data_IF_044933174981
#
_entry.id   IF_044933174981
#
_cell.length_a   1.000
_cell.length_b   1.000
_cell.length_c   1.000
_cell.angle_alpha   90.00
_cell.angle_beta   90.00
_cell.angle_gamma   90.00
#
_symmetry.space_group_name_H-M   'P 1'
#
loop_
_entity.id
_entity.type
_entity.pdbx_description
1 polymer ?
#
# COMPACT_ATOMS: atom_id res chain seq x y z
N UNK A 1 15.31 19.10 19.02
CA UNK A 1 16.38 17.53 18.97
C UNK A 1 15.46 17.02 18.95
N UNK A 2 14.90 16.16 18.46
CA UNK A 2 13.65 15.17 17.92
C UNK A 2 14.61 14.53 18.83
N UNK A 3 13.34 13.49 19.27
CA UNK A 3 14.06 12.13 19.29
C UNK A 3 14.22 11.21 18.31
N UNK A 4 15.09 10.48 17.80
CA UNK A 4 14.86 9.59 17.09
C UNK A 4 13.90 8.69 16.89
N UNK A 5 13.71 8.16 16.15
CA UNK A 5 12.22 7.04 15.81
C UNK A 5 10.58 7.66 15.52
N UNK A 6 9.92 6.47 14.77
CA UNK A 6 8.15 7.23 14.74
C UNK A 6 7.47 7.49 15.63
N UNK A 7 6.60 8.44 16.40
CA UNK A 7 5.59 8.26 17.06
C UNK A 7 4.25 7.40 16.56
N UNK A 8 4.25 7.62 14.65
CA UNK A 8 3.20 6.57 14.26
C UNK A 8 3.47 5.93 12.66
N UNK A 9 3.04 5.40 12.74
CA UNK A 9 2.92 4.59 11.59
C UNK A 9 1.74 4.66 10.10
N UNK A 10 2.02 5.27 8.74
CA UNK A 10 1.00 5.38 8.29
C UNK A 10 1.27 4.33 6.88
N UNK A 11 0.21 3.10 6.88
CA UNK A 11 0.13 2.34 5.47
C UNK A 11 -0.87 2.13 4.39
N UNK A 12 -0.34 2.75 3.29
CA UNK A 12 -1.15 2.64 2.35
C UNK A 12 -0.83 1.36 1.42
N UNK A 13 -1.71 0.38 1.72
CA UNK A 13 -2.09 -0.82 0.56
C UNK A 13 -2.47 -0.33 -0.92
N UNK A 14 -1.79 -0.41 -1.50
CA UNK A 14 -2.30 -0.20 -3.31
C UNK A 14 -2.21 -1.52 -3.80
N UNK A 15 -3.80 -2.32 -3.81
CA UNK A 15 -3.95 -3.60 -4.66
C UNK A 15 -4.68 -3.45 -5.51
N UNK A 16 -3.89 -4.36 -6.39
CA UNK A 16 -4.37 -5.26 -7.70
C UNK A 16 -5.92 -5.55 -7.57
N UNK A 17 -6.59 -4.87 -8.31
CA UNK A 17 -7.98 -5.15 -8.08
C UNK A 17 -8.64 -5.80 -9.26
N UNK A 18 -7.69 -6.91 -10.09
CA UNK A 18 -8.18 -7.13 -11.59
C UNK A 18 -8.85 -8.96 -11.37
N UNK A 19 -9.44 -9.30 -11.85
CA UNK A 19 -9.52 -10.54 -11.62
C UNK A 19 -8.78 -11.72 -11.33
N UNK A 20 -7.56 -11.92 -12.02
CA UNK A 20 -6.79 -12.97 -12.03
C UNK A 20 -6.19 -13.01 -10.56
N UNK A 21 -6.50 -11.73 -9.56
CA UNK A 21 -5.65 -12.04 -8.49
C UNK A 21 -6.22 -12.79 -7.29
N UNK A 22 -7.68 -13.35 -7.69
CA UNK A 22 -8.85 -13.74 -7.08
C UNK A 22 -8.32 -14.69 -5.77
N UNK A 23 -7.53 -15.60 -6.11
CA UNK A 23 -6.95 -16.75 -5.61
C UNK A 23 -6.13 -16.30 -4.64
N UNK A 24 -4.98 -14.69 -4.84
CA UNK A 24 -3.99 -14.14 -3.94
C UNK A 24 -4.76 -13.30 -3.09
N UNK A 25 -6.12 -12.43 -3.54
CA UNK A 25 -7.03 -11.76 -2.41
C UNK A 25 -7.17 -12.93 -1.35
N UNK A 26 -7.71 -14.45 -1.79
CA UNK A 26 -8.31 -15.19 -0.32
C UNK A 26 -7.02 -15.48 -0.11
N UNK A 27 -6.16 -16.18 -0.09
CA UNK A 27 -4.36 -15.89 0.73
C UNK A 27 -3.97 -14.66 1.69
N UNK A 28 -4.36 -13.58 0.79
CA UNK A 28 -4.09 -12.17 1.72
C UNK A 28 -4.99 -11.78 3.01
N UNK A 29 -6.25 -12.00 2.56
CA UNK A 29 -6.88 -11.95 3.42
C UNK A 29 -7.10 -12.94 4.67
N UNK A 30 -6.27 -14.06 4.85
CA UNK A 30 -6.12 -14.73 5.75
C UNK A 30 -4.69 -14.57 6.60
N UNK A 31 -3.78 -13.75 5.99
CA UNK A 31 -3.11 -12.82 7.11
C UNK A 31 -2.83 -11.79 7.15
N UNK A 32 -4.24 -10.07 6.54
CA UNK A 32 -4.66 -9.62 7.11
C UNK A 32 -4.34 -9.46 9.03
N UNK A 33 -5.32 -10.69 9.49
CA UNK A 33 -5.05 -10.74 10.64
C UNK A 33 -3.83 -10.60 11.79
N UNK A 34 -2.91 -11.57 10.90
CA UNK A 34 -1.61 -11.42 12.12
C UNK A 34 -1.03 -10.16 10.81
N UNK A 35 -1.09 -9.26 10.32
CA UNK A 35 -0.59 -8.08 10.14
C UNK A 35 -1.27 -7.47 11.06
N UNK A 36 -2.28 -6.93 10.98
CA UNK A 36 -2.49 -6.24 12.28
C UNK A 36 -2.24 -6.48 14.04
N UNK A 37 -2.19 -7.42 14.16
CA UNK A 37 -1.95 -8.54 15.52
C UNK A 37 -0.23 -7.75 16.01
N UNK A 38 0.52 -7.71 14.60
CA UNK A 38 2.01 -7.65 14.90
C UNK A 38 1.79 -6.15 14.90
N UNK A 39 1.24 -5.11 14.47
CA UNK A 39 1.48 -3.61 14.63
C UNK A 39 1.41 -3.49 15.80
N UNK A 40 -0.01 -4.18 16.49
CA UNK A 40 -0.43 -3.92 17.84
C UNK A 40 0.23 -4.35 18.54
N UNK A 41 0.83 -5.62 18.40
CA UNK A 41 1.93 -5.89 19.68
C UNK A 41 3.35 -4.96 19.66
N UNK A 42 4.04 -4.68 18.33
CA UNK A 42 4.36 -3.19 18.45
C UNK A 42 4.28 -1.66 19.13
N UNK A 43 2.99 -1.26 19.13
CA UNK A 43 2.40 -0.28 19.69
C UNK A 43 2.73 -0.91 21.07
N UNK A 44 2.31 -2.21 21.40
CA UNK A 44 2.14 -2.56 22.75
C UNK A 44 3.21 -2.66 23.57
N UNK A 45 4.44 -2.60 22.46
CA UNK A 45 5.68 -3.11 23.39
C UNK A 45 6.20 -1.68 24.12
N UNK A 46 6.29 -2.07 25.74
CA UNK A 46 6.83 -0.75 26.51
C UNK A 46 8.03 -0.05 26.04
N UNK A 47 8.79 -0.59 25.77
CA UNK A 47 10.17 -0.32 24.87
C UNK A 47 9.91 0.78 23.38
N UNK A 48 8.86 0.82 23.09
CA UNK A 48 8.80 1.28 21.70
C UNK A 48 7.83 2.61 21.68
N UNK A 49 8.60 3.51 21.03
CA UNK A 49 7.99 5.13 20.98
C UNK A 49 6.69 5.20 20.25
N UNK A 50 6.42 4.36 19.47
CA UNK A 50 5.33 4.56 18.48
C UNK A 50 4.30 4.46 19.23
N UNK A 51 2.82 5.14 19.06
CA UNK A 51 1.99 5.29 19.65
C UNK A 51 0.41 4.70 18.90
N UNK A 52 0.63 4.67 17.89
CA UNK A 52 -0.59 4.07 17.00
C UNK A 52 0.00 4.29 15.45
N UNK A 53 -0.88 3.69 14.40
CA UNK A 53 -1.16 3.36 13.42
C UNK A 53 -2.03 3.75 12.37
N UNK A 54 -1.90 3.91 11.13
CA UNK A 54 -3.24 3.96 9.84
C UNK A 54 -3.14 3.46 8.54
N UNK A 55 -3.99 2.35 8.56
CA UNK A 55 -4.12 1.68 7.51
C UNK A 55 -5.08 2.74 6.30
N UNK A 56 -4.79 2.87 5.30
CA UNK A 56 -5.72 2.81 3.80
C UNK A 56 -5.00 1.99 3.19
N UNK A 57 -6.11 1.92 2.05
CA UNK A 57 -6.39 1.35 1.11
C UNK A 57 -6.94 2.09 -0.33
N UNK A 58 -5.80 1.95 -1.35
CA UNK A 58 -6.19 2.49 -2.57
C UNK A 58 -6.28 0.64 -3.77
N UNK A 59 -5.89 0.87 -5.13
CA UNK A 59 -5.87 0.12 -5.93
C UNK A 59 -4.88 0.80 -7.00
N UNK A 60 -4.38 -0.32 -8.05
CA UNK A 60 -3.68 0.46 -9.37
C UNK A 60 -4.13 0.05 -10.62
N UNK A 61 -5.39 0.02 -9.87
CA UNK A 61 -6.50 0.21 -11.77
C UNK A 61 -6.80 1.48 -11.72
N UNK A 62 -5.95 2.14 -13.07
CA UNK A 62 -6.20 3.44 -13.82
C UNK A 62 -6.85 3.00 -15.26
N UNK A 63 -8.16 4.19 -15.55
CA UNK A 63 -8.00 4.18 -17.20
C UNK A 63 -7.48 4.04 -18.01
N UNK A 64 -7.88 3.78 -19.12
CA UNK A 64 -7.09 3.75 -20.26
C UNK A 64 -6.92 5.00 -21.35
N UNK A 65 -6.31 6.06 -20.36
CA UNK A 65 -5.99 7.60 -20.83
C UNK A 65 -4.46 7.96 -20.34
N UNK A 66 -3.85 8.92 -21.31
CA UNK A 66 -2.94 9.76 -21.08
C UNK A 66 -3.27 10.52 -19.94
N UNK A 67 -4.15 11.24 -19.87
CA UNK A 67 -4.74 12.60 -19.11
C UNK A 67 -4.92 12.14 -17.89
N UNK A 68 -4.44 11.35 -17.35
CA UNK A 68 -4.30 11.19 -15.52
C UNK A 68 -5.92 10.97 -15.17
N UNK A 69 -7.05 10.90 -15.97
CA UNK A 69 -8.59 11.11 -15.83
C UNK A 69 -9.35 9.51 -15.43
N UNK A 70 -9.49 9.19 -14.31
CA UNK A 70 -10.24 7.93 -14.05
C UNK A 70 -11.57 8.74 -14.53
N UNK A 71 -12.44 7.38 -15.66
CA UNK A 71 -14.04 7.46 -15.44
C UNK A 71 -14.44 6.08 -14.37
N UNK A 72 -13.29 5.20 -13.64
CA UNK A 72 -13.70 3.90 -13.35
C UNK A 72 -12.73 3.52 -12.03
N UNK A 73 -12.32 4.58 -11.44
CA UNK A 73 -11.62 3.96 -10.49
C UNK A 73 -11.38 5.00 -9.07
N UNK A 74 -10.20 4.67 -8.34
CA UNK A 74 -9.95 5.66 -7.07
C UNK A 74 -9.01 6.59 -7.45
N UNK A 75 -8.08 6.27 -8.40
CA UNK A 75 -6.71 7.71 -8.78
C UNK A 75 -5.99 7.62 -7.51
N UNK A 76 -5.35 6.70 -6.60
CA UNK A 76 -4.57 6.84 -5.33
C UNK A 76 -5.31 7.78 -4.43
N UNK A 77 -6.52 7.95 -4.53
CA UNK A 77 -8.04 7.79 -3.46
C UNK A 77 -7.93 7.19 -2.77
N UNK A 78 -8.20 6.89 -1.42
CA UNK A 78 -8.05 6.04 -0.85
C UNK A 78 -9.47 5.43 -0.12
N UNK A 79 -9.53 4.43 -0.51
CA UNK A 79 -10.98 3.81 -0.46
C UNK A 79 -12.35 3.69 0.90
N UNK A 80 -13.19 4.16 0.44
CA UNK A 80 -13.98 4.66 1.61
C UNK A 80 -15.00 3.60 2.16
N UNK A 81 -14.51 2.53 2.23
CA UNK A 81 -15.54 0.96 2.47
C UNK A 81 -16.88 0.87 1.49
N UNK A 82 -17.37 2.02 1.17
CA UNK A 82 -18.85 1.66 0.28
C UNK A 82 -18.36 1.03 -0.93
N UNK A 83 -19.01 -0.52 -0.51
CA UNK A 83 -19.38 -1.05 -2.13
C UNK A 83 -20.65 -1.77 -1.91
N UNK A 84 -21.16 -0.94 -2.90
CA UNK A 84 -22.31 -1.52 -3.38
C UNK A 84 -23.11 -2.65 -3.70
N UNK A 85 -22.24 -4.11 -3.04
CA UNK A 85 -22.56 -5.49 -3.33
C UNK A 85 -22.19 -6.24 -1.86
N UNK A 86 -21.24 -5.05 -1.07
CA UNK A 86 -20.35 -5.72 0.16
C UNK A 86 -21.08 -5.15 1.35
N UNK A 87 -21.19 -5.28 2.70
CA UNK A 87 -21.75 -4.37 3.59
C UNK A 87 -19.96 -3.04 3.47
N UNK A 88 -21.04 -2.17 4.05
CA UNK A 88 -20.13 -1.18 4.42
C UNK A 88 -18.86 -1.24 4.86
N UNK A 89 -18.00 -1.23 4.93
CA UNK A 89 -16.64 -1.25 6.26
C UNK A 89 -17.10 -0.63 7.80
N UNK A 90 -17.91 0.59 7.30
CA UNK A 90 -17.73 0.58 8.17
C UNK A 90 -16.50 1.99 9.46
N UNK A 91 -15.84 2.73 8.17
CA UNK A 91 -14.55 3.08 8.43
C UNK A 91 -15.64 4.79 9.19
N UNK A 92 -16.42 4.35 9.66
CA UNK A 92 -16.58 5.36 10.91
C UNK A 92 -17.25 6.98 10.06
N UNK A 93 -17.03 7.27 8.86
CA UNK A 93 -16.66 8.65 8.19
C UNK A 93 -15.07 8.88 7.75
N UNK A 94 -14.39 8.52 7.94
CA UNK A 94 -12.54 8.08 7.69
C UNK A 94 -12.54 7.15 6.35
N UNK A 95 -11.39 7.83 5.87
CA UNK A 95 -10.86 6.97 4.66
C UNK A 95 -9.59 6.29 5.31
N UNK A 96 -9.82 5.63 5.99
CA UNK A 96 -8.82 5.21 6.87
C UNK A 96 -9.18 4.42 8.04
N UNK A 97 -8.72 3.38 8.59
CA UNK A 97 -8.72 2.92 9.91
C UNK A 97 -7.09 3.41 10.90
N UNK A 98 -7.87 3.71 11.94
CA UNK A 98 -6.57 4.33 13.22
C UNK A 98 -6.45 3.20 14.04
N UNK A 99 -5.64 2.70 14.35
CA UNK A 99 -4.90 1.29 15.17
C UNK A 99 -4.16 2.28 16.15
N UNK A 100 -3.94 1.29 17.44
CA UNK A 100 -4.84 0.37 17.57
C UNK A 100 -6.09 0.13 17.94
N UNK A 101 -7.01 -1.12 17.62
CA UNK A 101 -8.47 -0.72 18.40
C UNK A 101 -9.07 -2.63 17.97
N UNK A 102 -10.35 -2.66 18.40
CA UNK A 102 -11.09 -3.83 18.77
C UNK A 102 -11.73 -4.24 17.32
N UNK A 103 -11.65 -2.67 16.67
CA UNK A 103 -12.20 -3.68 15.49
C UNK A 103 -11.52 -3.11 13.90
N UNK A 104 -10.22 -2.57 14.56
CA UNK A 104 -9.38 -2.98 13.69
C UNK A 104 -9.25 -3.78 12.46
N UNK A 105 -8.92 -5.45 13.25
CA UNK A 105 -8.36 -6.63 12.05
C UNK A 105 -10.29 -6.59 10.99
N UNK A 106 -11.51 -6.68 11.70
CA UNK A 106 -12.61 -6.58 10.87
C UNK A 106 -13.11 -5.82 10.06
N UNK A 107 -12.42 -4.59 9.91
CA UNK A 107 -12.65 -3.67 9.36
C UNK A 107 -11.60 -3.53 8.45
N UNK A 108 -10.29 -3.74 8.82
CA UNK A 108 -9.51 -4.08 7.40
C UNK A 108 -9.34 -5.60 6.91
N UNK A 109 -9.82 -6.66 7.04
CA UNK A 109 -10.35 -7.69 6.61
C UNK A 109 -11.36 -7.49 5.40
N UNK A 110 -12.39 -6.38 5.88
CA UNK A 110 -13.16 -5.91 5.10
C UNK A 110 -13.21 -5.29 3.60
N UNK A 111 -12.10 -3.82 3.73
CA UNK A 111 -11.59 -3.24 3.50
C UNK A 111 -10.50 -3.44 2.20
N UNK A 112 -9.33 -4.13 2.55
CA UNK A 112 -8.40 -4.42 1.57
C UNK A 112 -8.45 -5.15 0.50
N UNK A 113 -9.35 -6.64 0.53
CA UNK A 113 -9.56 -7.49 -0.65
C UNK A 113 -10.09 -6.88 -1.48
N UNK A 114 -11.19 -5.57 -1.53
CA UNK A 114 -11.54 -5.22 -2.91
C UNK A 114 -12.15 -3.61 -2.33
N UNK A 115 -10.94 -2.86 -2.79
CA UNK A 115 -10.45 -1.23 -2.83
C UNK A 115 -11.29 -0.99 -4.10
N UNK A 116 -12.50 -0.73 -4.36
CA UNK A 116 -13.10 -0.32 -5.68
C UNK A 116 -14.23 0.91 -5.31
N UNK A 117 -14.30 2.12 -6.29
CA UNK A 117 -15.02 2.65 -6.15
C UNK A 117 -16.70 2.13 -6.27
N UNK A 118 -17.32 2.62 -5.67
CA UNK A 118 -18.43 2.42 -6.07
C UNK A 118 -19.23 2.14 -7.43
N UNK A 119 -18.88 1.99 -8.43
CA UNK A 119 -19.27 1.29 -9.71
C UNK A 119 -20.16 0.14 -9.83
N UNK A 120 -21.06 -0.12 -9.94
CA UNK A 120 -21.39 -1.09 -10.32
C UNK A 120 -22.05 -1.49 -11.88
N UNK A 121 -20.83 -2.29 -11.79
CA UNK A 121 -19.82 -2.94 -13.10
C UNK A 121 -18.84 -2.49 -14.13
N UNK A 122 -17.86 -2.31 -12.78
CA UNK A 122 -16.84 -1.35 -14.05
C UNK A 122 -15.79 -3.22 -13.66
N UNK A 123 -15.73 -3.90 -14.50
CA UNK A 123 -15.02 -4.85 -14.58
C UNK A 123 -13.56 -4.73 -15.04
N UNK A 124 -12.52 -4.97 -14.53
CA UNK A 124 -11.11 -4.80 -14.93
C UNK A 124 -10.91 -4.03 -16.95
N UNK A 125 -11.12 -2.57 -16.28
CA UNK A 125 -11.23 -1.94 -17.66
C UNK A 125 -10.24 -0.82 -17.05
N UNK A 126 -8.99 -0.74 -16.37
CA UNK A 126 -8.17 -0.05 -15.65
C UNK A 126 -6.77 -1.17 -16.32
N UNK A 127 -5.91 -0.19 -16.23
CA UNK A 127 -4.51 -0.90 -16.41
C UNK A 127 -3.44 -0.70 -15.43
N UNK A 128 -3.05 -1.96 -14.69
CA UNK A 128 -2.27 -2.04 -13.29
C UNK A 128 -1.49 -0.87 -13.78
N UNK A 129 -1.31 0.24 -12.63
CA UNK A 129 -0.52 1.78 -12.97
C UNK A 129 -0.27 1.73 -11.22
N UNK A 130 0.30 0.51 -10.59
CA UNK A 130 1.01 1.19 -9.09
C UNK A 130 1.91 1.92 -9.02
N UNK A 131 2.61 2.46 -9.60
CA UNK A 131 3.62 3.72 -9.54
C UNK A 131 2.92 5.21 -9.76
N UNK A 132 2.04 5.20 -10.77
CA UNK A 132 0.86 6.55 -11.03
C UNK A 132 0.33 6.24 -9.81
N UNK A 133 -0.48 5.23 -9.00
CA UNK A 133 -1.22 5.43 -8.23
C UNK A 133 -0.43 5.74 -6.39
N UNK A 134 0.72 5.33 -6.38
CA UNK A 134 1.38 6.32 -5.57
C UNK A 134 1.77 8.30 -6.07
N UNK A 135 2.08 8.32 -6.79
CA UNK A 135 1.73 9.51 -7.28
C UNK A 135 0.68 10.60 -6.98
N UNK A 136 -0.69 9.90 -7.84
CA UNK A 136 -1.85 10.50 -7.55
C UNK A 136 -2.13 10.52 -5.88
N UNK A 137 -1.34 9.27 -5.49
CA UNK A 137 -1.99 9.65 -3.87
C UNK A 137 -1.34 10.76 -3.33
N UNK A 138 -0.39 11.09 -3.74
CA UNK A 138 0.88 12.34 -3.05
C UNK A 138 0.02 13.38 -3.70
N UNK A 139 -0.39 13.70 -4.68
CA UNK A 139 -1.28 14.61 -5.10
C UNK A 139 -2.54 15.13 -4.62
N UNK A 140 -3.40 13.80 -4.16
CA UNK A 140 -4.42 14.03 -3.66
C UNK A 140 -4.24 14.09 -1.80
N UNK A 141 -3.27 14.04 -1.37
CA UNK A 141 -2.98 14.36 0.49
C UNK A 141 -2.43 15.84 0.23
N UNK A 142 -2.24 16.68 -0.85
CA UNK A 142 -2.01 18.08 -0.46
C UNK A 142 -3.38 18.74 0.39
N UNK A 143 -3.23 20.07 0.87
CA UNK A 143 -4.17 20.40 1.45
C UNK A 143 -5.91 20.71 0.48
N UNK A 144 -6.96 20.51 0.96
CA UNK A 144 -8.06 20.47 0.22
C UNK A 144 -7.97 19.20 -0.21
N UNK A 145 -7.30 18.38 -0.58
CA UNK A 145 -6.95 16.89 -1.10
C UNK A 145 -7.82 15.82 -0.57
N UNK A 146 -8.53 14.58 -0.77
CA UNK A 146 -9.47 13.32 -0.43
C UNK A 146 -8.23 12.51 0.43
N UNK A 147 -7.49 12.85 0.39
CA UNK A 147 -6.80 12.20 1.24
C UNK A 147 -5.95 12.63 2.44
N UNK A 148 -6.14 14.25 2.14
CA UNK A 148 -5.50 15.31 3.54
C UNK A 148 -5.47 14.60 4.68
N UNK A 149 -4.79 14.47 5.30
CA UNK A 149 -4.74 14.21 6.84
C UNK A 149 -4.32 12.66 7.14
N UNK A 150 -4.48 12.11 5.54
CA UNK A 150 -3.69 10.35 6.09
C UNK A 150 -2.63 10.32 6.87
N UNK A 151 -1.32 10.98 5.74
CA UNK A 151 -0.20 10.71 6.21
C UNK A 151 0.01 11.88 7.36
N UNK A 152 0.85 11.36 8.04
CA UNK A 152 1.01 12.23 9.62
C UNK A 152 2.43 13.37 9.54
N UNK A 153 3.23 13.54 8.07
CA UNK A 153 3.95 13.70 8.19
C UNK A 153 5.56 13.20 8.93
N UNK A 154 6.59 14.43 9.47
CA UNK A 154 7.01 14.08 10.04
C UNK A 154 7.23 13.29 11.18
N UNK A 155 5.88 13.18 12.39
CA UNK A 155 5.68 12.38 13.40
C UNK A 155 5.86 10.42 13.02
N UNK A 156 5.45 10.71 11.28
CA UNK A 156 5.13 9.10 11.21
C UNK A 156 6.18 8.32 9.96
N UNK A 157 6.37 7.18 10.49
CA UNK A 157 6.79 6.61 9.03
C UNK A 157 5.93 6.80 8.02
N UNK A 158 6.46 6.69 6.51
CA UNK A 158 5.13 5.76 5.50
C UNK A 158 5.21 4.94 4.90
N UNK A 159 4.61 3.88 4.83
CA UNK A 159 4.79 2.77 4.61
C UNK A 159 3.90 1.76 3.25
N UNK A 160 4.40 2.13 2.19
CA UNK A 160 3.64 1.78 0.92
C UNK A 160 3.77 0.15 0.68
N UNK A 161 2.55 -0.55 0.49
CA UNK A 161 2.50 -2.23 0.14
C UNK A 161 1.67 -1.86 -0.60
N UNK A 162 2.59 -2.74 -1.99
CA UNK A 162 1.74 -3.18 -3.33
C UNK A 162 1.99 -4.67 -3.36
N UNK A 163 0.90 -4.76 -3.83
CA UNK A 163 0.37 -5.94 -3.77
C UNK A 163 -0.48 -6.60 -5.39
N UNK A 164 0.12 -7.30 -5.93
CA UNK A 164 -0.24 -7.68 -8.11
C UNK A 164 0.60 -8.70 -8.38
N UNK A 165 -0.57 -9.41 -9.60
CA UNK A 165 0.17 -10.73 -10.14
C UNK A 165 0.72 -9.86 -11.56
N UNK A 166 1.13 -8.44 -11.67
CA UNK A 166 1.96 -8.31 -13.07
C UNK A 166 2.72 -7.09 -12.81
N UNK A 167 3.49 -6.79 -13.50
CA UNK A 167 4.30 -5.43 -13.32
C UNK A 167 3.49 -3.95 -13.91
N UNK A 168 4.40 -3.13 -13.80
CA UNK A 168 3.52 -1.73 -13.83
C UNK A 168 3.41 -1.57 -15.30
N UNK A 169 2.38 -1.57 -15.92
CA UNK A 169 1.74 -1.29 -17.17
C UNK A 169 2.61 -0.19 -17.93
N UNK A 170 3.68 -0.80 -18.78
CA UNK A 170 4.47 0.18 -19.18
C UNK A 170 4.28 1.03 -20.35
N UNK A 171 3.16 0.61 -21.18
CA UNK A 171 2.55 1.04 -22.22
C UNK A 171 1.21 2.69 -21.65
N UNK A 172 1.31 2.28 -19.96
CA UNK A 172 -0.09 3.15 -19.66
C UNK A 172 0.24 3.71 -18.61
N UNK A 173 1.30 3.76 -18.05
CA UNK A 173 1.94 4.63 -16.79
C UNK A 173 2.50 5.90 -17.60
N UNK A 174 1.89 6.44 -16.72
CA UNK A 174 2.88 8.34 -16.71
C UNK A 174 4.21 8.70 -15.90
N UNK A 175 4.88 7.50 -15.62
CA UNK A 175 5.76 7.72 -14.34
C UNK A 175 6.96 6.78 -14.52
N UNK A 176 7.92 6.47 -14.41
CA UNK A 176 9.20 5.23 -14.08
C UNK A 176 9.21 5.30 -12.27
N UNK A 177 9.97 4.13 -12.13
CA UNK A 177 10.20 4.01 -10.80
C UNK A 177 11.14 5.35 -10.24
N UNK A 178 12.52 5.80 -11.25
CA UNK A 178 12.99 7.09 -10.56
C UNK A 178 12.39 8.26 -9.94
N UNK A 179 11.39 8.54 -10.93
CA UNK A 179 10.63 9.62 -10.82
C UNK A 179 9.20 9.61 -9.54
N UNK A 180 8.72 8.19 -9.32
CA UNK A 180 8.09 7.60 -8.36
C UNK A 180 8.90 7.94 -6.68
N UNK A 181 10.06 7.53 -7.06
CA UNK A 181 10.93 7.84 -5.87
C UNK A 181 11.31 9.32 -5.34
N UNK A 182 11.47 9.31 -6.69
CA UNK A 182 11.61 10.82 -6.35
C UNK A 182 10.51 12.05 -5.54
N UNK A 183 9.02 11.28 -6.34
CA UNK A 183 8.16 12.36 -5.84
C UNK A 183 7.96 11.77 -4.01
N UNK A 184 8.08 10.77 -4.00
CA UNK A 184 7.96 9.81 -2.34
C UNK A 184 8.90 10.54 -1.65
N UNK A 185 10.91 10.75 -2.19
CA UNK A 185 11.73 11.30 -1.27
C UNK A 185 11.07 13.03 -0.92
N UNK A 186 10.72 13.27 -1.90
CA UNK A 186 9.95 15.13 -1.76
C UNK A 186 8.73 14.71 -0.81
N UNK A 187 7.68 13.87 -1.08
CA UNK A 187 6.90 13.87 -0.07
C UNK A 187 6.69 13.36 1.34
N UNK A 188 7.56 12.51 1.98
CA UNK A 188 8.62 12.74 3.16
C UNK A 188 9.15 13.33 3.54
N UNK A 189 10.46 13.88 3.05
CA UNK A 189 10.93 15.23 3.17
C UNK A 189 12.64 13.81 3.05
N UNK A 190 12.39 12.80 2.72
CA UNK A 190 13.69 11.74 2.60
C UNK A 190 13.51 10.41 2.71
N UNK A 191 14.46 9.68 1.73
CA UNK A 191 14.25 8.25 1.61
C UNK A 191 14.35 7.50 2.46
N UNK A 192 15.12 7.91 3.76
CA UNK A 192 14.83 7.24 4.74
C UNK A 192 13.47 6.90 5.44
N UNK A 193 12.48 8.19 5.22
CA UNK A 193 11.25 8.28 5.76
C UNK A 193 9.89 7.56 5.37
N UNK A 194 10.00 6.84 4.16
CA UNK A 194 9.10 5.59 3.84
C UNK A 194 10.12 4.21 3.76
N UNK A 195 9.11 3.34 3.52
CA UNK A 195 9.18 1.92 3.46
C UNK A 195 8.42 1.56 2.07
N UNK A 196 9.22 0.61 1.11
CA UNK A 196 8.12 0.04 0.21
C UNK A 196 8.45 -1.27 0.21
N UNK A 197 7.13 -1.84 0.28
CA UNK A 197 7.34 -3.18 0.17
C UNK A 197 6.70 -3.44 -1.02
N UNK A 198 6.83 -4.89 -1.75
CA UNK A 198 6.03 -5.16 -3.36
C UNK A 198 6.11 -6.37 -2.53
N UNK A 199 4.65 -7.05 -3.19
CA UNK A 199 4.85 -8.27 -3.43
C UNK A 199 4.26 -8.29 -4.82
N UNK A 200 5.14 -8.67 -5.45
CA UNK A 200 4.57 -9.48 -6.85
C UNK A 200 5.47 -10.12 -7.70
N UNK A 201 5.06 -10.02 -9.04
CA UNK A 201 5.52 -11.80 -9.27
C UNK A 201 7.07 -11.62 -9.28
N UNK A 202 8.07 -12.36 -10.01
CA UNK A 202 9.32 -12.53 -10.44
C UNK A 202 10.03 -11.29 -11.15
N UNK A 203 11.10 -10.81 -10.88
CA UNK A 203 11.92 -9.97 -11.89
C UNK A 203 11.76 -10.76 -13.20
N UNK A 204 12.11 -11.66 -13.86
CA UNK A 204 12.47 -12.18 -14.95
C UNK A 204 11.41 -14.14 -15.11
N UNK A 205 10.68 -13.44 -16.11
CA UNK A 205 9.48 -14.58 -16.07
C UNK A 205 7.93 -14.77 -15.30
N UNK A 206 7.29 -15.26 -15.85
CA UNK A 206 6.20 -15.42 -14.72
C UNK A 206 6.39 -16.55 -13.94
N UNK A 207 5.06 -16.70 -12.78
CA UNK A 207 5.10 -18.00 -12.21
C UNK A 207 3.82 -18.76 -12.21
N UNK A 208 3.92 -20.10 -11.91
CA UNK A 208 2.56 -20.45 -11.55
C UNK A 208 3.05 -21.92 -10.58
N UNK A 209 1.67 -21.33 -9.40
CA UNK A 209 1.92 -22.31 -8.31
C UNK A 209 0.30 -22.71 -8.04
N UNK A 210 0.11 -23.22 -6.92
CA UNK A 210 -0.88 -23.71 -5.88
C UNK A 210 -1.51 -22.38 -5.32
N UNK A 211 -0.67 -21.52 -5.25
CA UNK A 211 -0.93 -20.13 -4.57
C UNK A 211 -0.95 -19.09 -5.60
N UNK A 212 -1.11 -18.93 -6.96
CA UNK A 212 -1.33 -17.89 -7.43
C UNK A 212 -0.58 -18.37 -9.16
N UNK A 213 -0.58 -17.18 -9.83
CA UNK A 213 0.23 -16.97 -11.08
C UNK A 213 0.06 -15.94 -11.45
N UNK A 214 1.44 -15.36 -11.69
CA UNK A 214 2.16 -14.13 -11.54
C UNK A 214 3.09 -13.79 -12.74
N UNK A 215 3.00 -12.82 -13.93
CA UNK A 215 3.59 -12.09 -14.24
C UNK A 215 5.05 -12.13 -14.18
N UNK A 216 6.38 -11.94 -15.25
CA UNK A 216 7.02 -11.01 -14.42
C UNK A 216 7.04 -9.83 -14.13
N UNK A 217 7.79 -8.86 -12.93
CA UNK A 217 7.50 -7.73 -12.62
C UNK A 217 8.69 -6.65 -12.66
N UNK A 218 9.80 -6.73 -13.85
CA UNK A 218 10.88 -6.29 -13.63
C UNK A 218 10.77 -4.29 -13.34
N UNK A 219 9.92 -3.95 -13.60
CA UNK A 219 9.70 -2.59 -13.29
C UNK A 219 9.60 -2.49 -11.81
N UNK A 220 8.83 -2.92 -11.28
CA UNK A 220 8.67 -3.25 -9.78
C UNK A 220 9.60 -3.71 -8.73
N UNK A 221 10.36 -4.53 -9.63
CA UNK A 221 11.37 -4.67 -8.80
C UNK A 221 12.60 -3.75 -8.72
N UNK A 222 12.83 -3.26 -10.21
CA UNK A 222 13.36 -1.76 -10.10
C UNK A 222 13.61 -1.03 -9.44
N UNK A 223 12.07 -0.10 -8.81
CA UNK A 223 11.62 0.33 -8.06
C UNK A 223 11.50 0.09 -6.78
N UNK A 224 11.38 -1.09 -6.60
CA UNK A 224 12.00 -1.27 -4.45
C UNK A 224 13.28 -1.60 -4.61
N UNK A 225 13.81 -2.27 -5.36
CA UNK A 225 15.33 -2.03 -5.55
C UNK A 225 16.20 -0.88 -5.44
N UNK A 226 15.46 0.04 -6.01
CA UNK A 226 16.08 1.54 -5.89
C UNK A 226 15.79 2.56 -4.70
N UNK A 227 14.64 1.96 -3.68
CA UNK A 227 14.51 2.89 -2.75
C UNK A 227 15.31 2.45 -1.72
N UNK A 228 15.56 3.38 -0.51
CA UNK A 228 16.60 3.21 0.37
C UNK A 228 15.96 2.01 1.55
N UNK A 229 14.93 1.72 1.82
CA UNK A 229 13.89 0.75 2.70
C UNK A 229 13.23 -0.36 2.02
N UNK A 230 13.64 -0.09 1.17
CA UNK A 230 12.91 -1.61 -0.34
C UNK A 230 13.13 -2.87 0.45
N UNK A 231 11.88 -3.96 0.04
CA UNK A 231 11.54 -5.38 -0.03
C UNK A 231 10.59 -5.91 -0.80
N UNK A 232 11.31 -6.77 -1.63
CA UNK A 232 10.64 -7.34 -2.10
C UNK A 232 10.14 -9.13 -1.78
N UNK A 233 9.17 -8.99 -1.91
CA UNK A 233 8.24 -10.47 -1.71
C UNK A 233 7.61 -11.23 -3.17
N UNK A 234 7.42 -12.38 -3.07
CA UNK A 234 7.47 -13.21 -4.23
C UNK A 234 5.99 -13.49 -3.63
N UNK A 235 4.91 -13.11 -5.03
CA UNK A 235 3.54 -14.16 -4.66
C UNK A 235 3.18 -15.16 -5.13
N UNK A 236 3.90 -16.06 -6.04
CA UNK A 236 4.15 -17.38 -6.18
C UNK A 236 4.61 -18.30 -4.97
N UNK A 237 5.64 -17.96 -3.95
CA UNK A 237 6.13 -18.72 -2.73
C UNK A 237 4.86 -19.07 -2.39
N UNK A 238 3.59 -18.16 -2.43
CA UNK A 238 2.35 -18.31 -1.59
C UNK A 238 2.63 -18.30 -0.04
N UNK A 239 3.72 -17.63 0.56
CA UNK A 239 4.06 -17.86 1.87
C UNK A 239 4.05 -15.85 1.80
N UNK A 240 2.84 -15.51 1.72
CA UNK A 240 2.92 -14.30 1.89
C UNK A 240 2.91 -13.81 3.68
N UNK A 241 3.00 -14.78 4.04
CA UNK A 241 3.47 -14.32 5.59
C UNK A 241 4.80 -14.25 6.14
N UNK A 242 5.72 -14.88 5.38
CA UNK A 242 6.87 -14.59 5.14
C UNK A 242 7.15 -13.49 4.50
N UNK A 243 6.73 -13.03 3.35
CA UNK A 243 7.44 -11.58 3.27
C UNK A 243 6.60 -10.58 3.84
N UNK A 244 5.48 -11.01 4.44
CA UNK A 244 4.74 -10.23 5.55
C UNK A 244 5.46 -9.77 6.61
N UNK A 245 5.77 -11.06 7.31
CA UNK A 245 6.78 -10.70 8.61
C UNK A 245 8.47 -10.08 8.25
N UNK A 246 8.87 -9.98 7.14
CA UNK A 246 9.97 -9.56 6.65
C UNK A 246 9.95 -7.75 6.50
N UNK A 247 8.52 -7.99 6.06
CA UNK A 247 8.07 -6.29 5.12
C UNK A 247 7.87 -5.48 7.61
N UNK A 248 7.24 -6.51 8.24
CA UNK A 248 6.73 -5.88 9.76
C UNK A 248 8.51 -5.53 10.18
N UNK A 249 9.54 -6.83 10.15
CA UNK A 249 10.56 -6.22 10.33
C UNK A 249 11.52 -5.14 9.82
N UNK A 250 11.28 -4.69 8.65
CA UNK A 250 11.74 -3.61 7.98
C UNK A 250 11.19 -2.22 8.68
N UNK A 251 9.60 -2.30 8.58
CA UNK A 251 8.78 -1.65 9.09
C UNK A 251 9.33 -0.70 10.45
N UNK A 252 9.57 -1.49 11.64
CA UNK A 252 9.50 -1.80 12.90
C UNK A 252 11.46 -0.81 12.99
N UNK A 253 12.53 -1.48 12.37
CA UNK A 253 13.71 -1.27 11.87
C UNK A 253 13.71 0.46 11.89
N UNK A 254 13.00 0.70 10.37
CA UNK A 254 12.78 2.06 10.19
C UNK A 254 12.16 2.54 10.45
N UNK A 255 10.94 2.25 11.35
CA UNK A 255 10.21 3.22 12.44
C UNK A 255 11.34 3.73 13.57
N UNK A 256 11.74 2.64 14.27
CA UNK A 256 12.92 2.85 15.45
C UNK A 256 14.41 3.65 14.99
N UNK A 257 14.44 3.51 13.45
CA UNK A 257 15.63 4.84 13.30
C UNK A 257 15.27 5.87 12.62
N UNK A 258 13.85 6.42 12.37
CA UNK A 258 13.69 7.13 11.67
C UNK A 258 14.11 9.11 12.43
N UNK A 259 15.10 9.20 11.26
CA UNK A 259 15.49 10.42 11.75
C UNK A 259 14.49 11.56 11.86
N UNK A 260 15.04 12.75 12.09
CA UNK A 260 14.24 13.92 12.50
C UNK A 260 14.22 14.40 11.23
N UNK A 261 12.74 15.44 10.96
CA UNK A 261 12.61 15.98 9.64
C UNK A 261 13.82 16.69 9.50
N UNK A 262 14.13 17.07 8.05
CA UNK A 262 14.92 18.14 7.68
C UNK A 262 14.36 19.46 7.32
N UNK A 263 14.61 20.11 8.07
CA UNK A 263 14.13 21.83 8.35
C UNK A 263 14.43 22.74 7.36
#
# INVERSE_FOLDING_TARGET
>A
MGSEGCSFIDVLFIVDISASMSEEKANLDTNFPSFVAVLDDYIAAPDNAALGYRLGVTNSSIVDNLEGQSTMGLDGALFDGNNLFRPDCDLGGKLWIDGPGPTVTSTFSCLAPNPKSGCNNCTDLGKERPLDAIEMFIEKSAAGGVNEGFYRGDESLFVIVILTDEDDDANNTTTNPAQTKAALDGFTQGEERYVVVTIAGPQNGGCDSNFGSAAAAPTLHEFTGGVANGLMGDICEGDLAGSLAQALELIQESCDTLPPPVG
#
